data_IF_306330850937
#
_entry.id   IF_306330850937
#
_cell.length_a   1.000
_cell.length_b   1.000
_cell.length_c   1.000
_cell.angle_alpha   90.00
_cell.angle_beta   90.00
_cell.angle_gamma   90.00
#
_symmetry.space_group_name_H-M   'P 1'
#
loop_
_entity.id
_entity.type
_entity.pdbx_description
1 polymer ?
#
# COMPACT_ATOMS: atom_id res chain seq x y z
N UNK A 1 3.28 15.71 -5.57
CA UNK A 1 2.96 14.33 -4.96
C UNK A 1 3.92 13.97 -3.51
N UNK A 2 3.24 13.88 -2.35
CA UNK A 2 3.90 13.38 -0.86
C UNK A 2 4.05 11.85 -1.01
N UNK A 3 5.53 11.66 -0.75
CA UNK A 3 5.90 10.42 -0.13
C UNK A 3 6.36 10.10 1.02
N UNK A 4 5.44 9.81 2.09
CA UNK A 4 5.40 9.17 3.41
C UNK A 4 7.33 8.33 3.67
N UNK A 5 8.11 8.67 4.12
CA UNK A 5 9.08 7.45 4.36
C UNK A 5 9.72 8.22 5.99
N UNK A 6 10.75 7.57 6.62
CA UNK A 6 11.21 7.57 7.72
C UNK A 6 12.65 6.82 7.78
N UNK A 7 13.64 7.37 7.69
CA UNK A 7 14.91 6.91 7.99
C UNK A 7 15.08 5.35 8.53
N UNK A 8 14.54 5.23 9.89
CA UNK A 8 14.35 3.62 10.40
C UNK A 8 13.92 2.50 9.64
N UNK A 9 13.19 2.77 8.31
CA UNK A 9 13.02 1.42 7.30
C UNK A 9 13.93 1.52 6.39
N UNK A 10 15.58 2.25 6.63
CA UNK A 10 16.78 1.02 6.07
C UNK A 10 17.39 0.32 7.90
N UNK A 11 16.40 0.58 8.81
CA UNK A 11 16.98 -0.81 9.70
C UNK A 11 16.59 -1.90 9.40
N UNK A 12 17.39 -3.18 9.29
CA UNK A 12 16.98 -4.52 9.32
C UNK A 12 16.49 -4.83 10.52
N UNK A 13 15.34 -5.32 10.91
CA UNK A 13 14.80 -5.27 11.83
C UNK A 13 14.38 -6.63 12.09
N UNK A 14 13.97 -7.26 11.22
CA UNK A 14 14.57 -9.15 10.86
C UNK A 14 15.04 -10.04 9.98
N UNK A 15 15.30 -10.98 9.50
CA UNK A 15 15.92 -11.87 8.49
C UNK A 15 15.33 -11.88 7.30
N UNK A 16 13.84 -11.39 7.34
CA UNK A 16 13.09 -11.30 6.15
C UNK A 16 13.27 -10.37 4.74
N UNK A 17 13.17 -10.84 3.72
CA UNK A 17 13.73 -10.12 2.46
C UNK A 17 12.29 -8.74 2.08
N UNK A 18 11.30 -8.17 3.06
CA UNK A 18 11.07 -6.99 3.13
C UNK A 18 11.83 -6.49 4.04
N UNK A 19 12.80 -7.13 4.76
CA UNK A 19 13.97 -5.94 5.98
C UNK A 19 15.28 -6.16 5.20
N UNK A 20 15.39 -6.85 4.51
CA UNK A 20 16.64 -6.64 3.40
C UNK A 20 17.19 -5.47 3.49
N UNK A 21 18.79 -4.86 3.69
CA UNK A 21 19.28 -3.71 2.98
C UNK A 21 19.42 -3.68 1.42
N UNK A 22 19.12 -2.75 1.48
CA UNK A 22 19.18 -2.18 -0.18
C UNK A 22 17.84 -1.70 -0.78
N UNK A 23 16.92 -2.42 -0.11
CA UNK A 23 15.19 -2.81 -0.70
C UNK A 23 14.85 -1.03 -0.62
N UNK A 24 14.97 -0.23 0.20
CA UNK A 24 14.60 0.84 0.44
C UNK A 24 15.57 2.16 -0.48
N UNK A 25 16.64 2.28 -0.01
CA UNK A 25 17.42 2.52 -0.52
C UNK A 25 17.76 2.73 -2.39
N UNK A 26 17.28 1.25 -2.86
CA UNK A 26 17.00 1.27 -4.40
C UNK A 26 15.43 2.06 -4.53
N UNK A 27 14.80 2.04 -3.90
CA UNK A 27 13.93 2.92 -4.61
C UNK A 27 14.29 4.60 -4.07
N UNK A 28 14.50 4.88 -2.60
CA UNK A 28 14.57 6.02 -2.55
C UNK A 28 15.39 6.97 -3.66
N UNK A 29 16.37 5.92 -4.07
CA UNK A 29 17.49 6.83 -5.12
C UNK A 29 17.05 6.68 -5.94
N UNK A 30 15.58 5.96 -6.52
CA UNK A 30 15.20 6.06 -8.28
C UNK A 30 14.33 7.37 -8.05
N UNK A 31 13.92 7.82 -6.60
CA UNK A 31 12.37 8.69 -6.74
C UNK A 31 12.57 10.08 -6.41
N UNK A 32 13.85 10.27 -5.02
CA UNK A 32 14.02 11.21 -4.43
C UNK A 32 14.30 12.53 -5.49
N UNK A 33 14.44 12.74 -6.91
CA UNK A 33 14.56 13.77 -7.27
C UNK A 33 13.24 13.80 -8.15
N UNK A 34 12.28 12.96 -7.75
CA UNK A 34 11.05 13.72 -8.44
C UNK A 34 9.59 13.63 -7.36
N UNK A 35 9.70 13.57 -6.18
CA UNK A 35 9.28 13.53 -5.06
C UNK A 35 9.49 14.88 -3.91
N UNK A 36 8.36 14.72 -2.87
CA UNK A 36 8.44 15.30 -2.14
C UNK A 36 8.26 14.24 -1.25
N UNK A 37 9.38 14.08 -0.17
CA UNK A 37 9.44 13.16 0.76
C UNK A 37 9.15 13.45 2.34
N UNK A 38 8.34 13.22 2.50
CA UNK A 38 7.82 13.66 3.79
C UNK A 38 7.58 12.69 4.75
N UNK A 39 8.35 12.96 6.03
CA UNK A 39 8.32 12.33 7.41
C UNK A 39 7.27 11.74 7.53
N UNK A 40 7.28 10.04 8.05
CA UNK A 40 5.86 9.39 8.85
C UNK A 40 6.32 9.50 10.33
N UNK A 41 4.95 9.60 10.77
CA UNK A 41 4.82 9.58 12.38
C UNK A 41 4.09 8.18 12.68
N UNK A 42 4.21 7.86 13.23
CA UNK A 42 3.74 6.26 14.16
C UNK A 42 2.43 6.51 14.16
N UNK A 43 1.74 5.32 14.26
CA UNK A 43 -0.17 5.41 14.46
C UNK A 43 -0.11 5.26 15.77
N UNK A 44 -1.28 5.81 16.24
CA UNK A 44 -1.44 5.92 17.45
C UNK A 44 -1.85 4.73 18.25
N UNK A 45 -2.16 4.61 19.74
CA UNK A 45 -2.81 3.25 19.39
C UNK A 45 -4.13 2.95 19.49
N UNK A 46 -5.05 3.78 19.73
CA UNK A 46 -5.90 4.21 18.77
C UNK A 46 -6.74 3.64 17.44
N UNK A 47 -5.46 3.97 16.39
CA UNK A 47 -5.19 3.86 14.74
C UNK A 47 -5.44 2.36 14.77
N UNK A 48 -4.33 1.76 15.42
CA UNK A 48 -4.25 0.32 15.62
C UNK A 48 -5.42 -0.05 15.75
N UNK A 49 -6.11 -0.20 17.11
CA UNK A 49 -7.03 -0.64 17.39
C UNK A 49 -7.96 -0.37 17.03
N UNK A 50 -8.60 0.43 16.00
CA UNK A 50 -9.66 0.38 15.22
C UNK A 50 -9.49 -1.01 13.75
N UNK A 51 -8.22 -1.51 13.91
CA UNK A 51 -8.29 -2.70 12.87
C UNK A 51 -7.78 -3.71 13.21
N UNK A 52 -7.48 -4.01 14.55
CA UNK A 52 -6.74 -5.13 15.32
C UNK A 52 -7.22 -5.11 16.73
N UNK A 53 -7.57 -6.63 17.23
CA UNK A 53 -7.89 -6.31 18.76
C UNK A 53 -6.43 -5.97 19.40
N UNK A 54 -6.66 -6.12 20.62
CA UNK A 54 -5.47 -5.68 21.69
C UNK A 54 -4.39 -6.90 21.88
N UNK A 55 -5.04 -8.16 22.28
CA UNK A 55 -3.99 -8.91 22.18
C UNK A 55 -2.97 -9.29 20.80
N UNK A 56 -3.32 -8.79 19.74
CA UNK A 56 -2.41 -8.78 18.48
C UNK A 56 -1.69 -7.72 18.67
N UNK A 57 -2.09 -6.36 19.15
CA UNK A 57 -1.34 -5.09 19.44
C UNK A 57 -0.11 -5.92 20.37
N UNK A 58 -0.46 -6.10 21.39
CA UNK A 58 0.54 -6.65 22.73
C UNK A 58 1.45 -7.70 22.30
N UNK A 59 0.80 -8.81 21.23
CA UNK A 59 2.03 -9.59 20.73
C UNK A 59 2.52 -9.08 19.62
N UNK A 60 2.58 -8.09 18.91
CA UNK A 60 3.62 -7.57 17.88
C UNK A 60 4.53 -6.80 18.81
N UNK A 61 4.06 -6.11 19.82
CA UNK A 61 4.58 -5.53 20.84
C UNK A 61 5.92 -6.64 21.41
N UNK A 62 5.81 -7.75 21.95
CA UNK A 62 5.99 -8.46 22.32
C UNK A 62 7.00 -9.48 21.81
N UNK A 63 6.81 -9.64 20.25
CA UNK A 63 8.21 -9.66 19.05
C UNK A 63 8.84 -8.34 18.94
N UNK A 64 9.20 -7.44 19.35
CA UNK A 64 9.67 -5.93 19.58
C UNK A 64 9.89 -5.03 18.39
N UNK A 65 8.45 -5.59 17.38
CA UNK A 65 8.19 -5.27 16.22
C UNK A 65 7.08 -4.18 16.32
N UNK A 66 6.52 -3.74 17.13
CA UNK A 66 5.41 -2.63 17.48
C UNK A 66 5.87 -1.43 16.96
N UNK A 67 6.97 -0.92 17.43
CA UNK A 67 7.45 0.65 16.93
C UNK A 67 7.48 0.82 15.22
N UNK A 68 8.27 -0.30 15.13
CA UNK A 68 8.33 0.05 13.35
C UNK A 68 7.07 -0.16 12.44
N UNK A 69 6.26 -1.32 13.11
CA UNK A 69 4.84 -1.50 12.45
C UNK A 69 4.13 -0.22 12.60
N UNK A 70 4.04 0.16 14.00
CA UNK A 70 3.46 1.30 14.00
C UNK A 70 3.55 2.81 13.21
N UNK A 71 5.18 2.92 13.09
CA UNK A 71 5.42 3.69 11.97
C UNK A 71 5.08 3.41 10.89
N UNK A 72 5.19 2.18 9.86
CA UNK A 72 4.23 2.53 8.91
C UNK A 72 2.64 2.15 8.64
N UNK A 73 2.39 2.22 9.50
CA UNK A 73 0.76 2.24 9.99
C UNK A 73 0.30 3.52 9.85
N UNK A 74 0.84 4.13 10.62
CA UNK A 74 0.91 5.45 10.95
C UNK A 74 1.65 6.37 9.29
N UNK A 75 2.37 5.95 8.36
CA UNK A 75 2.89 6.95 7.38
C UNK A 75 1.79 6.33 6.23
N UNK A 76 1.00 5.23 5.99
CA UNK A 76 -0.16 4.76 5.31
C UNK A 76 -1.66 6.24 5.54
N UNK A 77 -1.82 6.11 7.37
CA UNK A 77 -2.63 7.22 7.35
C UNK A 77 -2.65 8.77 6.79
N UNK A 78 -0.92 8.84 6.84
CA UNK A 78 -0.41 10.34 6.33
C UNK A 78 -0.93 10.32 4.61
N UNK A 79 -0.05 9.28 4.51
CA UNK A 79 -0.63 9.05 2.76
C UNK A 79 -1.92 9.14 2.28
N UNK A 80 -2.93 8.62 3.14
CA UNK A 80 -4.65 8.79 2.99
C UNK A 80 -4.92 10.08 2.91
N UNK A 81 -4.22 10.86 3.88
CA UNK A 81 -4.94 11.80 4.25
C UNK A 81 -4.70 12.87 3.10
N UNK A 82 -3.40 13.27 2.74
CA UNK A 82 -2.49 13.47 1.75
C UNK A 82 -3.42 13.24 0.19
N UNK A 83 -3.78 11.94 0.02
CA UNK A 83 -4.10 11.19 -1.04
C UNK A 83 -5.86 11.83 -1.62
N UNK A 84 -6.99 12.50 -0.43
CA UNK A 84 -7.56 13.45 -0.43
C UNK A 84 -7.45 14.95 -0.95
N UNK A 85 -6.49 15.68 -0.96
CA UNK A 85 -6.10 16.46 -2.12
C UNK A 85 -4.96 16.18 -3.36
N UNK A 86 -4.25 15.54 -3.17
CA UNK A 86 -2.86 14.76 -4.13
C UNK A 86 -2.65 13.48 -4.15
N UNK A 87 -2.38 13.10 -5.60
CA UNK A 87 -1.94 11.55 -5.09
C UNK A 87 -0.69 12.06 -4.41
N UNK A 88 -0.49 10.69 -3.71
CA UNK A 88 0.14 10.77 -2.14
C UNK A 88 0.83 8.89 -2.00
N UNK A 89 1.76 9.16 -1.47
CA UNK A 89 2.34 7.46 -1.51
C UNK A 89 2.98 6.73 0.13
N UNK A 90 2.70 6.02 0.76
CA UNK A 90 3.35 5.61 1.90
C UNK A 90 4.85 4.51 1.09
N UNK A 91 5.59 5.08 1.26
CA UNK A 91 7.05 4.52 0.98
C UNK A 91 7.63 3.75 2.50
N UNK A 92 6.81 2.85 2.79
CA UNK A 92 6.87 1.97 4.39
C UNK A 92 7.42 0.66 4.57
N UNK A 93 7.11 -0.48 5.65
CA UNK A 93 7.60 -1.23 5.52
C UNK A 93 8.06 -1.05 7.10
N UNK A 94 7.36 -2.58 8.34
CA UNK A 94 6.73 -4.03 7.25
C UNK A 94 5.45 -3.24 6.78
N UNK A 95 5.24 -4.62 5.37
CA UNK A 95 4.12 -4.44 5.21
C UNK A 95 2.93 -4.92 5.61
N UNK A 96 1.66 -4.67 4.86
CA UNK A 96 0.21 -4.77 6.35
C UNK A 96 -0.60 -5.66 4.76
N UNK A 97 -0.74 -6.12 4.01
CA UNK A 97 -1.49 -6.82 3.32
C UNK A 97 -2.25 -8.16 3.50
N UNK A 98 -1.33 -9.11 4.62
CA UNK A 98 -1.26 -10.17 5.04
C UNK A 98 -1.94 -10.28 6.51
N UNK A 99 -1.72 -8.37 6.98
CA UNK A 99 -2.67 -8.74 8.91
C UNK A 99 -3.74 -8.78 8.93
N UNK A 100 -4.69 -9.77 9.37
CA UNK A 100 -5.63 -9.90 10.03
C UNK A 100 -6.14 -9.09 11.04
N UNK A 101 -7.13 -8.73 12.12
CA UNK A 101 -7.38 -7.99 12.75
C UNK A 101 -7.08 -9.13 14.34
N UNK A 102 -6.58 -10.46 14.23
CA UNK A 102 -6.06 -11.06 15.46
C UNK A 102 -5.20 -11.69 15.17
N UNK A 103 -4.41 -11.94 13.86
CA UNK A 103 -3.40 -12.77 13.19
C UNK A 103 -2.79 -11.89 12.26
N UNK A 104 -1.50 -12.31 12.15
CA UNK A 104 -0.63 -11.97 11.21
C UNK A 104 0.60 -12.60 10.49
N UNK A 105 0.92 -12.85 9.25
CA UNK A 105 1.99 -13.40 8.44
C UNK A 105 2.48 -12.71 7.26
N UNK A 106 3.15 -13.38 6.51
CA UNK A 106 3.28 -12.95 5.11
C UNK A 106 4.62 -11.29 5.68
N UNK A 107 4.70 -11.66 6.82
CA UNK A 107 6.20 -10.36 7.17
C UNK A 107 5.31 -8.65 7.27
N UNK A 108 3.82 -9.28 7.71
CA UNK A 108 3.14 -8.36 7.77
C UNK A 108 2.73 -8.00 9.27
N UNK A 109 2.74 -6.97 9.87
CA UNK A 109 2.56 -7.25 11.53
C UNK A 109 1.21 -6.16 12.06
N UNK A 110 0.79 -5.16 11.07
CA UNK A 110 -0.22 -4.77 10.90
C UNK A 110 -0.84 -3.97 9.59
N UNK A 111 -2.07 -4.43 9.57
CA UNK A 111 -2.43 -4.20 8.12
C UNK A 111 -2.73 -2.44 8.29
N UNK A 112 -1.76 -1.93 7.46
CA UNK A 112 -1.11 -0.79 7.12
C UNK A 112 -2.66 -0.14 6.56
N UNK A 113 -3.66 -0.40 5.30
CA UNK A 113 -4.83 0.01 4.25
C UNK A 113 -5.88 0.03 5.65
N UNK A 114 -6.26 -1.05 6.19
CA UNK A 114 -7.46 -1.15 7.06
C UNK A 114 -7.05 0.05 8.35
N UNK A 115 -5.70 0.61 8.66
CA UNK A 115 -5.64 1.31 9.83
C UNK A 115 -5.87 2.75 9.04
N UNK A 116 -5.00 3.06 7.68
CA UNK A 116 -5.35 4.21 7.05
C UNK A 116 -6.96 4.77 6.70
N UNK A 117 -7.67 3.62 6.39
CA UNK A 117 -9.11 4.09 6.07
C UNK A 117 -10.03 4.20 7.18
N UNK A 118 -9.58 3.31 8.02
CA UNK A 118 -10.54 3.49 9.05
C UNK A 118 -10.12 4.98 10.04
N UNK A 119 -9.16 5.50 9.70
CA UNK A 119 -8.56 6.45 10.07
C UNK A 119 -9.54 7.66 9.18
N UNK A 120 -9.33 7.18 8.08
CA UNK A 120 -10.03 8.41 7.18
C UNK A 120 -11.77 8.13 7.61
N UNK A 121 -12.11 7.01 7.46
CA UNK A 121 -13.83 7.45 7.66
C UNK A 121 -14.18 8.06 9.07
N UNK A 122 -13.14 7.75 10.10
CA UNK A 122 -13.08 8.25 11.27
C UNK A 122 -13.24 10.07 11.32
N UNK A 123 -12.47 10.28 10.40
CA UNK A 123 -12.83 11.76 10.23
C UNK A 123 -13.47 12.15 9.47
N UNK A 124 -14.26 11.13 8.80
CA UNK A 124 -15.36 12.02 7.88
C UNK A 124 -14.73 12.09 6.39
N UNK A 125 -13.71 11.76 5.75
CA UNK A 125 -12.90 11.92 4.89
C UNK A 125 -13.53 11.58 3.68
N UNK A 126 -13.89 10.20 3.93
CA UNK A 126 -14.60 9.84 2.66
C UNK A 126 -15.78 8.74 3.44
N UNK A 127 -16.16 8.22 2.21
CA UNK A 127 -17.59 7.52 2.64
C UNK A 127 -17.73 6.19 1.67
N UNK A 128 -16.73 5.95 0.76
CA UNK A 128 -16.67 5.01 0.07
C UNK A 128 -15.01 5.07 -0.47
N UNK A 129 -14.70 3.73 -0.34
CA UNK A 129 -13.25 3.04 -0.78
C UNK A 129 -13.04 2.17 -1.87
N UNK A 130 -12.12 2.86 -2.28
CA UNK A 130 -12.22 1.47 -3.80
C UNK A 130 -10.53 0.71 -2.93
N UNK A 131 -10.20 -0.41 -2.93
CA UNK A 131 -8.70 -0.96 -2.77
C UNK A 131 -8.28 -1.63 -4.16
N UNK A 132 -7.25 -1.01 -4.89
CA UNK A 132 -6.71 -1.89 -5.81
C UNK A 132 -5.23 -2.88 -5.28
N UNK A 133 -5.38 -4.19 -5.09
CA UNK A 133 -4.41 -4.95 -4.58
C UNK A 133 -3.78 -5.55 -5.06
N UNK A 134 -2.86 -4.92 -6.34
CA UNK A 134 -2.03 -5.90 -7.34
C UNK A 134 -0.47 -6.46 -6.82
N UNK A 135 -0.45 -6.61 -5.75
CA UNK A 135 0.61 -7.42 -4.66
C UNK A 135 0.82 -8.76 -5.44
N UNK A 136 1.75 -9.59 -5.47
CA UNK A 136 1.38 -10.99 -6.37
C UNK A 136 0.67 -11.72 -5.60
N UNK A 137 1.01 -11.85 -3.98
CA UNK A 137 0.30 -12.47 -3.15
C UNK A 137 -1.05 -11.81 -2.91
N UNK A 138 -1.88 -12.67 -2.56
CA UNK A 138 -3.29 -12.06 -2.39
C UNK A 138 -3.85 -11.14 -1.33
N UNK A 139 -4.32 -10.43 -1.06
CA UNK A 139 -4.57 -9.32 0.43
C UNK A 139 -5.16 -10.01 1.59
N UNK A 140 -5.19 -11.05 2.16
CA UNK A 140 -5.96 -11.72 2.60
C UNK A 140 -6.37 -11.01 3.98
N UNK A 141 -5.59 -10.03 4.65
CA UNK A 141 -5.30 -9.37 5.71
C UNK A 141 -6.47 -8.25 5.63
N UNK A 142 -6.21 -7.47 4.11
CA UNK A 142 -7.22 -6.57 3.85
C UNK A 142 -8.91 -7.14 3.69
N UNK A 143 -9.05 -8.06 3.05
CA UNK A 143 -9.91 -9.23 2.91
C UNK A 143 -10.53 -9.55 4.22
N UNK A 144 -9.95 -9.89 4.98
CA UNK A 144 -10.55 -10.39 6.56
C UNK A 144 -10.90 -9.00 7.41
N UNK A 145 -10.52 -7.65 7.00
CA UNK A 145 -11.01 -6.93 7.94
C UNK A 145 -12.08 -5.56 6.84
N UNK A 146 -11.54 -5.69 5.90
CA UNK A 146 -12.43 -4.38 5.17
C UNK A 146 -13.16 -5.20 4.53
N UNK A 147 -13.50 -6.56 4.18
CA UNK A 147 -14.31 -6.99 2.94
C UNK A 147 -16.31 -6.86 3.83
N UNK A 148 -16.24 -7.24 4.66
CA UNK A 148 -17.64 -6.58 5.60
C UNK A 148 -17.79 -5.40 5.31
N UNK A 149 -17.16 -4.62 5.09
CA UNK A 149 -17.95 -3.27 5.42
C UNK A 149 -18.49 -2.90 4.29
N UNK A 150 -19.29 -2.16 4.42
CA UNK A 150 -20.49 -2.04 3.28
C UNK A 150 -20.33 -0.63 2.84
N UNK A 151 -19.36 0.20 2.87
CA UNK A 151 -17.54 1.23 2.75
C UNK A 151 -17.01 0.79 1.61
N UNK A 152 -16.03 -0.20 1.67
CA UNK A 152 -14.67 -0.78 1.13
C UNK A 152 -15.41 -1.85 -0.27
N UNK A 153 -14.76 -1.39 -1.23
CA UNK A 153 -14.47 -2.52 -2.75
C UNK A 153 -13.37 -2.78 -2.90
N UNK A 154 -13.10 -4.28 -2.76
CA UNK A 154 -11.35 -4.28 -3.42
C UNK A 154 -11.62 -5.58 -4.39
N UNK A 155 -10.33 -5.10 -5.15
CA UNK A 155 -10.12 -6.02 -6.28
C UNK A 155 -8.42 -6.45 -5.79
N UNK A 156 -8.43 -7.76 -5.88
CA UNK A 156 -7.35 -8.43 -6.01
C UNK A 156 -7.14 -9.34 -7.01
N UNK A 157 -6.45 -8.91 -8.26
CA UNK A 157 -6.05 -9.47 -9.64
C UNK A 157 -6.39 -11.18 -9.68
N UNK A 158 -6.74 -11.85 -10.13
CA UNK A 158 -6.69 -13.35 -10.28
C UNK A 158 -5.55 -13.66 -12.06
N UNK A 159 -6.07 -13.04 -13.07
CA UNK A 159 -5.60 -13.64 -14.22
C UNK A 159 -4.09 -13.51 -14.14
N UNK A 160 -4.02 -15.30 -13.99
CA UNK A 160 -2.74 -15.21 -14.87
C UNK A 160 -2.04 -15.14 -16.04
N UNK A 161 -2.85 -14.46 -16.67
CA UNK A 161 -2.70 -14.53 -18.33
C UNK A 161 -1.94 -11.92 -18.14
N UNK A 162 -1.36 -11.59 -18.68
CA UNK A 162 -0.81 -10.31 -18.82
C UNK A 162 -1.89 -9.17 -19.28
N UNK A 163 -2.49 -9.67 -20.44
CA UNK A 163 -3.45 -8.96 -21.21
C UNK A 163 -4.87 -8.96 -20.02
N UNK A 164 -4.91 -10.17 -20.04
CA UNK A 164 -6.21 -10.24 -19.22
C UNK A 164 -6.70 -9.75 -17.39
N UNK A 165 -5.08 -9.65 -17.26
CA UNK A 165 -4.75 -8.98 -15.92
C UNK A 165 -5.12 -7.63 -15.84
N UNK A 166 -4.55 -7.21 -17.28
CA UNK A 166 -4.62 -5.54 -17.04
C UNK A 166 -5.67 -5.05 -17.37
N UNK A 167 -6.63 -5.86 -18.35
CA UNK A 167 -8.31 -6.04 -18.68
C UNK A 167 -9.08 -5.50 -17.58
N UNK A 168 -8.70 -6.74 -16.54
CA UNK A 168 -9.49 -6.80 -15.27
C UNK A 168 -9.31 -5.28 -14.26
N UNK A 169 -7.97 -5.35 -14.03
CA UNK A 169 -8.05 -3.51 -13.07
C UNK A 169 -8.13 -2.43 -13.53
N UNK A 170 -8.23 -2.25 -15.36
CA UNK A 170 -8.72 -1.51 -16.25
C UNK A 170 -10.27 -1.48 -15.68
N UNK A 171 -10.79 -2.43 -15.72
CA UNK A 171 -12.47 -3.15 -16.17
C UNK A 171 -13.18 -2.16 -14.83
N UNK A 172 -12.74 -2.62 -13.55
CA UNK A 172 -12.69 -2.51 -12.28
C UNK A 172 -12.65 -1.09 -11.87
N UNK A 173 -11.39 -0.31 -12.23
CA UNK A 173 -11.51 0.96 -12.01
C UNK A 173 -12.16 1.64 -12.75
N UNK A 174 -12.37 1.15 -13.92
CA UNK A 174 -13.40 2.25 -14.57
C UNK A 174 -14.38 2.25 -14.53
N UNK A 175 -15.08 1.12 -13.78
CA UNK A 175 -16.68 0.95 -13.46
C UNK A 175 -17.06 1.09 -11.80
N UNK A 176 -15.80 1.22 -11.15
CA UNK A 176 -16.19 1.81 -9.57
C UNK A 176 -16.51 3.24 -9.38
N UNK A 177 -16.51 3.82 -7.95
CA UNK A 177 -16.85 4.65 -7.68
C UNK A 177 -16.46 4.78 -5.96
N UNK A 178 -15.79 5.13 -5.78
CA UNK A 178 -15.10 5.66 -4.29
C UNK A 178 -14.96 7.05 -4.33
N UNK A 179 -14.58 7.20 -3.08
CA UNK A 179 -14.15 8.90 -2.69
C UNK A 179 -12.45 8.78 -2.20
N UNK A 180 -12.09 7.90 -2.08
CA UNK A 180 -10.03 7.43 -2.12
C UNK A 180 -10.38 5.89 -3.29
N UNK A 181 -9.30 5.72 -3.76
CA UNK A 181 -8.60 5.08 -4.45
C UNK A 181 -7.31 4.52 -3.89
N UNK A 182 -6.93 3.67 -3.03
CA UNK A 182 -5.87 3.24 -2.20
C UNK A 182 -5.73 1.88 -2.76
N UNK A 183 -4.08 1.73 -2.95
CA UNK A 183 -3.39 0.83 -3.44
C UNK A 183 -2.50 -0.32 -2.70
N UNK A 184 -2.41 -1.44 -2.21
CA UNK A 184 -1.37 -2.41 -2.23
C UNK A 184 -0.66 -2.06 -3.04
N UNK A 185 0.75 -1.62 -2.85
CA UNK A 185 1.53 -1.64 -3.95
C UNK A 185 2.52 -2.48 -4.01
N UNK A 186 2.51 -3.74 -4.08
CA UNK A 186 3.79 -5.12 -4.43
C UNK A 186 3.67 -4.89 -5.82
N UNK A 187 4.87 -4.98 -5.93
CA UNK A 187 6.18 -4.97 -7.22
C UNK A 187 6.42 -5.92 -7.64
N UNK A 188 6.49 -7.12 -6.57
CA UNK A 188 6.52 -8.80 -7.13
C UNK A 188 6.20 -9.32 -7.84
N UNK A 189 5.01 -9.12 -8.71
CA UNK A 189 4.36 -9.19 -9.84
C UNK A 189 5.38 -9.11 -10.96
N UNK A 190 6.40 -8.37 -11.03
CA UNK A 190 7.19 -7.87 -11.92
C UNK A 190 7.79 -9.22 -12.75
N UNK A 191 8.25 -9.10 -14.39
CA UNK A 191 9.19 -10.11 -15.15
C UNK A 191 9.97 -10.59 -14.52
N UNK A 192 10.95 -10.02 -13.90
CA UNK A 192 12.76 -10.10 -13.19
C UNK A 192 11.93 -10.30 -11.82
N UNK A 193 11.02 -10.48 -11.25
CA UNK A 193 10.49 -10.61 -10.00
C UNK A 193 10.17 -12.27 -9.27
N UNK A 194 9.21 -12.22 -7.93
CA UNK A 194 8.96 -13.68 -8.18
C UNK A 194 7.71 -13.81 -9.13
N UNK A 195 6.72 -13.00 -9.05
CA UNK A 195 5.42 -13.46 -10.09
C UNK A 195 5.62 -13.57 -11.72
N UNK A 196 6.80 -12.88 -12.23
CA UNK A 196 7.12 -12.66 -13.31
C UNK A 196 6.04 -12.40 -14.81
N UNK A 197 5.08 -11.56 -14.09
CA UNK A 197 3.88 -10.95 -14.95
C UNK A 197 3.71 -10.07 -15.79
N UNK A 198 4.27 -8.80 -14.92
CA UNK A 198 4.11 -7.44 -15.64
C UNK A 198 5.67 -6.64 -15.49
N UNK A 199 5.13 -5.99 -16.49
CA UNK A 199 6.42 -5.12 -17.02
C UNK A 199 6.62 -3.98 -16.14
N UNK A 200 7.40 -3.02 -16.07
CA UNK A 200 7.48 -1.74 -15.13
C UNK A 200 6.11 -0.97 -16.13
N UNK A 201 6.39 -0.76 -17.44
CA UNK A 201 5.05 0.24 -18.22
C UNK A 201 3.48 -0.35 -18.02
N UNK A 202 3.77 -1.36 -16.94
CA UNK A 202 1.90 -2.29 -16.70
C UNK A 202 1.83 -1.50 -15.23
N UNK A 203 2.64 -1.36 -14.22
CA UNK A 203 2.99 -0.42 -13.06
C UNK A 203 2.22 0.80 -13.22
N UNK A 204 3.41 1.32 -14.20
CA UNK A 204 2.96 2.89 -14.72
C UNK A 204 1.51 3.07 -15.60
N UNK A 205 0.95 2.18 -15.91
CA UNK A 205 -0.50 2.12 -16.14
C UNK A 205 -1.71 2.00 -15.51
N UNK A 206 -0.76 1.05 -14.11
CA UNK A 206 -2.22 0.99 -13.54
C UNK A 206 -1.55 2.19 -12.91
N UNK A 207 -1.15 2.72 -12.37
CA UNK A 207 -1.13 4.03 -11.70
C UNK A 207 -2.14 5.32 -12.42
N UNK A 208 -1.96 5.12 -13.97
CA UNK A 208 -2.77 6.36 -14.48
C UNK A 208 -4.15 6.05 -14.53
N UNK A 209 -4.72 4.34 -14.49
CA UNK A 209 -6.09 4.17 -14.23
C UNK A 209 -6.76 4.92 -13.15
N UNK A 210 -5.70 4.68 -11.64
CA UNK A 210 -6.32 4.70 -10.79
C UNK A 210 -6.27 6.79 -10.35
N UNK A 211 -5.46 7.23 -11.11
CA UNK A 211 -5.89 8.75 -10.82
C UNK A 211 -6.55 8.96 -11.89
N UNK A 212 -7.21 8.61 -12.99
CA UNK A 212 -8.27 8.52 -13.76
C UNK A 212 -9.59 8.36 -12.82
N UNK A 213 -9.91 7.17 -12.04
CA UNK A 213 -10.78 7.06 -11.67
C UNK A 213 -11.08 7.51 -10.62
N UNK A 214 -10.05 8.09 -9.28
CA UNK A 214 -9.93 9.45 -8.82
C UNK A 214 -10.55 10.52 -9.32
N UNK A 215 -10.44 11.32 -10.21
CA UNK A 215 -10.61 12.48 -10.32
C UNK A 215 -11.63 12.36 -10.84
N UNK A 216 -12.15 11.13 -11.97
CA UNK A 216 -13.72 10.61 -12.49
C UNK A 216 -14.89 10.95 -11.09
N UNK A 217 -14.59 10.47 -9.81
CA UNK A 217 -15.36 10.16 -8.69
C UNK A 217 -15.06 12.23 -8.17
N UNK A 218 -14.18 12.92 -8.71
CA UNK A 218 -13.95 13.95 -7.49
C UNK A 218 -13.29 13.26 -6.08
N UNK A 219 -12.58 12.20 -6.18
CA UNK A 219 -12.04 11.65 -5.13
C UNK A 219 -10.26 11.70 -5.30
N UNK A 220 -10.04 10.92 -3.93
CA UNK A 220 -8.67 11.11 -3.79
C UNK A 220 -8.28 9.52 -4.24
N UNK A 221 -6.95 9.89 -4.05
CA UNK A 221 -5.83 8.45 -4.16
C UNK A 221 -5.05 8.35 -3.79
N UNK A 222 -4.30 7.21 -3.01
CA UNK A 222 -3.36 6.85 -2.76
C UNK A 222 -2.63 5.31 -2.59
N UNK A 223 -1.14 4.70 -2.03
CA UNK A 223 -0.26 3.76 -2.35
C UNK A 223 0.34 3.53 -1.41
N UNK A 224 0.66 2.31 -0.81
CA UNK A 224 1.53 1.82 0.14
C UNK A 224 2.39 1.04 -0.51
N UNK A 225 3.46 1.04 -0.44
CA UNK A 225 4.40 -0.13 -0.57
C UNK A 225 4.24 -1.79 0.19
N UNK A 226 3.91 -2.36 -0.37
CA UNK A 226 3.90 -3.86 0.04
C UNK A 226 5.27 -4.82 -0.36
N UNK A 227 4.93 -6.14 -0.98
CA UNK A 227 6.19 -7.09 -1.48
C UNK A 227 6.79 -6.06 -2.52
N UNK A 228 8.03 -6.64 -3.48
CA UNK A 228 8.91 -6.45 -4.08
C UNK A 228 10.22 -6.73 -3.71
N UNK A 229 11.01 -7.59 -4.19
CA UNK A 229 11.98 -8.22 -3.71
C UNK A 229 13.39 -8.05 -4.60
N UNK A 230 13.26 -8.06 -5.90
CA UNK A 230 14.45 -7.38 -7.15
C UNK A 230 14.69 -5.92 -6.63
N UNK A 231 15.99 -6.27 -5.93
CA UNK A 231 16.33 -4.33 -5.82
C UNK A 231 16.84 -3.81 -7.08
N UNK A 232 17.14 -4.60 -8.59
CA UNK A 232 17.77 -4.19 -9.31
C UNK A 232 16.53 -3.32 -10.26
N UNK A 233 15.05 -3.95 -9.82
CA UNK A 233 13.93 -3.36 -10.89
C UNK A 233 13.27 -2.70 -10.27
N UNK A 234 12.84 -3.07 -8.62
CA UNK A 234 12.06 -2.25 -7.63
C UNK A 234 11.67 -0.69 -7.68
N UNK A 235 13.22 -0.15 -7.66
CA UNK A 235 12.96 1.54 -7.76
C UNK A 235 12.70 2.07 -9.10
N UNK A 236 12.54 1.41 -9.80
CA UNK A 236 12.10 1.78 -11.80
C UNK A 236 10.81 1.46 -11.80
N UNK A 237 10.36 0.48 -10.61
CA UNK A 237 8.78 0.27 -11.02
C UNK A 237 7.80 0.77 -10.10
N UNK A 238 8.42 1.08 -8.65
CA UNK A 238 7.51 2.07 -8.05
C UNK A 238 8.04 3.97 -8.79
N UNK A 239 8.73 4.39 -9.13
CA UNK A 239 8.89 5.01 -9.83
C UNK A 239 7.72 5.50 -11.06
N UNK A 240 7.77 4.07 -11.75
CA UNK A 240 6.68 4.38 -12.72
C UNK A 240 5.03 4.57 -12.28
N UNK A 241 4.63 3.58 -10.95
CA UNK A 241 3.59 3.75 -10.74
C UNK A 241 3.40 5.21 -10.63
N UNK A 242 4.17 5.95 -9.52
CA UNK A 242 4.17 7.00 -8.72
C UNK A 242 4.32 7.76 -10.12
N UNK A 243 4.61 7.68 -11.44
CA UNK A 243 4.58 8.74 -12.75
C UNK A 243 3.13 8.77 -13.47
N UNK A 244 2.92 7.36 -12.94
CA UNK A 244 1.41 7.22 -13.71
C UNK A 244 0.02 7.69 -12.20
N UNK A 245 0.43 7.41 -11.59
CA UNK A 245 -0.06 8.60 -10.26
C UNK A 245 -0.46 10.19 -10.29
N UNK A 246 0.31 10.85 -10.99
CA UNK A 246 0.47 12.07 -11.42
C UNK A 246 0.02 12.89 -12.34
N UNK A 247 -0.29 12.14 -13.39
CA UNK A 247 -0.93 11.96 -15.00
C UNK A 247 -2.54 12.04 -14.94
#
# INVERSE_FOLDING_TARGET
MKVFFHPRFYDQYTSDPVAETGRMEAIVLAIMDHVELCECMAATEGDLLAAHTHDHIERVRRHGLYEIAALAAGGAVQAAKAGMKEPSFALVRPPGHHASGDSCWGFCYFNNMAVALYRAKAEQLIEKAFILDFDMHYGDGNVNILEGESWVEILNPEAKNRGDYLDEVKYALENSRADIYAVSAGFDNHVNDWGGLLYRKDYRLMGQWVHHAARRGQGGCFGILEGGYNHSVLGGNVLAFLEGMKR
#
